data_IF_153502004221
#
_entry.id   IF_153502004221
#
_cell.length_a   1.000
_cell.length_b   1.000
_cell.length_c   1.000
_cell.angle_alpha   90.00
_cell.angle_beta   90.00
_cell.angle_gamma   90.00
#
_symmetry.space_group_name_H-M   'P 1'
#
loop_
_entity.id
_entity.type
_entity.pdbx_description
1 polymer ?
#
# COMPACT_ATOMS: atom_id res chain seq x y z
N UNK A 1 13.27 -23.95 -10.08
CA UNK A 1 13.08 -22.22 -10.24
C UNK A 1 11.55 -22.17 -9.48
N UNK A 2 11.15 -21.65 -8.34
CA UNK A 2 9.85 -21.69 -7.68
C UNK A 2 9.24 -20.81 -8.72
N UNK A 3 8.31 -20.81 -9.19
CA UNK A 3 7.37 -20.13 -9.86
C UNK A 3 7.23 -18.61 -9.55
N UNK A 4 7.33 -17.47 -10.18
CA UNK A 4 7.09 -16.38 -9.25
C UNK A 4 6.17 -15.59 -10.21
N UNK A 5 5.23 -14.78 -9.43
CA UNK A 5 4.58 -13.63 -10.26
C UNK A 5 4.88 -12.55 -9.67
N UNK A 6 4.48 -11.92 -10.74
CA UNK A 6 4.43 -10.22 -10.57
C UNK A 6 3.23 -9.77 -9.96
N UNK A 7 2.06 -10.02 -9.62
CA UNK A 7 1.15 -9.89 -8.82
C UNK A 7 1.37 -9.93 -7.65
N UNK A 8 0.94 -8.59 -6.88
CA UNK A 8 0.65 -8.57 -6.01
C UNK A 8 -0.37 -9.22 -4.66
N UNK A 9 -0.12 -10.05 -3.73
CA UNK A 9 -1.30 -10.69 -3.22
C UNK A 9 -1.93 -9.74 -2.31
N UNK A 10 -3.63 -9.38 -2.45
CA UNK A 10 -3.92 -9.01 -0.75
C UNK A 10 -3.38 -8.99 0.33
N UNK A 11 -2.57 -7.75 1.04
CA UNK A 11 -2.42 -7.97 2.26
C UNK A 11 -1.71 -6.34 2.87
N UNK A 12 -1.93 -6.05 3.84
CA UNK A 12 -1.54 -4.66 4.84
C UNK A 12 -2.30 -4.04 3.94
N UNK A 13 -3.40 -3.97 4.17
CA UNK A 13 -4.41 -2.99 3.88
C UNK A 13 -4.07 -2.89 1.83
N UNK A 14 -3.52 -3.22 0.97
CA UNK A 14 -3.77 -2.76 0.18
C UNK A 14 -4.09 -4.27 -0.91
N UNK A 15 -5.22 -3.63 -1.78
CA UNK A 15 -6.12 -4.70 -2.42
C UNK A 15 -4.92 -5.57 -3.62
N UNK A 16 -5.36 -6.54 -4.23
CA UNK A 16 -4.57 -7.17 -4.73
C UNK A 16 -4.53 -6.94 -6.23
N UNK A 17 -3.65 -7.29 -6.95
CA UNK A 17 -3.50 -7.32 -8.50
C UNK A 17 -4.44 -7.58 -9.27
N UNK A 18 -5.45 -7.02 -10.25
CA UNK A 18 -5.80 -7.62 -11.67
C UNK A 18 -4.73 -7.38 -13.03
N UNK A 19 -5.57 -8.52 -13.54
CA UNK A 19 -4.46 -8.57 -15.18
C UNK A 19 -5.07 -9.62 -15.92
N UNK A 20 -4.35 -10.04 -16.06
CA UNK A 20 -4.62 -11.22 -17.78
C UNK A 20 -3.46 -12.42 -17.27
N UNK A 21 -3.77 -13.74 -17.77
CA UNK A 21 -2.90 -14.62 -18.18
C UNK A 21 -3.21 -15.23 -19.12
N UNK A 22 -2.12 -15.11 -20.20
CA UNK A 22 -2.17 -15.58 -21.78
C UNK A 22 -1.44 -17.26 -21.86
N UNK A 23 -1.68 -18.16 -22.70
CA UNK A 23 -1.06 -18.96 -22.99
C UNK A 23 -2.01 -19.89 -24.45
N UNK A 24 -0.81 -19.51 -25.23
CA UNK A 24 -1.49 -19.91 -26.82
C UNK A 24 -3.06 -19.82 -27.25
N UNK A 25 -3.40 -18.58 -27.21
CA UNK A 25 -4.67 -18.05 -27.32
C UNK A 25 -5.77 -18.06 -26.01
N UNK A 26 -5.42 -18.77 -25.34
CA UNK A 26 -6.37 -18.70 -24.48
C UNK A 26 -5.98 -17.48 -23.00
N UNK A 27 -7.15 -17.16 -22.46
CA UNK A 27 -7.16 -15.77 -21.42
C UNK A 27 -7.43 -16.16 -20.30
N UNK A 28 -7.34 -15.92 -19.13
CA UNK A 28 -7.83 -15.79 -17.83
C UNK A 28 -7.59 -14.44 -17.61
N UNK A 29 -8.99 -13.38 -17.42
CA UNK A 29 -8.96 -12.32 -16.72
C UNK A 29 -8.75 -12.74 -15.11
N UNK A 30 -7.91 -12.04 -14.38
CA UNK A 30 -7.37 -11.85 -13.26
C UNK A 30 -8.13 -10.79 -12.79
N UNK A 31 -9.40 -11.62 -11.93
CA UNK A 31 -10.25 -10.21 -10.96
C UNK A 31 -9.48 -9.90 -9.36
N UNK A 32 -8.75 -10.80 -8.94
CA UNK A 32 -8.08 -10.31 -7.86
C UNK A 32 -6.78 -11.68 -7.59
N UNK A 33 -5.95 -11.12 -6.67
CA UNK A 33 -4.96 -12.17 -6.28
C UNK A 33 -4.81 -12.18 -4.64
N UNK A 34 -4.67 -13.20 -4.28
CA UNK A 34 -4.57 -13.53 -3.01
C UNK A 34 -3.66 -14.49 -2.39
N UNK A 35 -3.44 -14.16 -0.76
CA UNK A 35 -2.61 -15.26 -0.31
C UNK A 35 -3.40 -16.68 0.33
N UNK A 36 -2.54 -17.70 -0.60
CA UNK A 36 -2.88 -19.29 -0.17
C UNK A 36 -1.95 -19.43 0.83
N UNK A 37 -2.82 -20.97 1.91
CA UNK A 37 -1.91 -21.72 2.79
C UNK A 37 -0.26 -21.84 1.86
N UNK A 38 0.90 -22.00 2.75
CA UNK A 38 2.17 -21.99 2.07
C UNK A 38 2.93 -20.99 1.63
N UNK A 39 2.48 -19.88 1.37
CA UNK A 39 3.13 -19.01 0.81
C UNK A 39 2.86 -18.81 -0.60
N UNK A 40 1.71 -19.48 -1.31
CA UNK A 40 1.14 -19.42 -2.42
C UNK A 40 0.49 -18.28 -2.86
N UNK A 41 0.60 -18.00 -4.36
CA UNK A 41 0.14 -16.61 -4.31
C UNK A 41 -1.36 -17.58 -5.54
N UNK A 42 -2.98 -16.95 -4.90
CA UNK A 42 -4.13 -17.03 -6.02
C UNK A 42 -3.92 -16.48 -7.23
N UNK A 43 -4.23 -16.50 -7.92
CA UNK A 43 -4.86 -15.50 -9.30
C UNK A 43 -6.43 -15.89 -9.19
N UNK A 44 -7.89 -15.48 -9.05
CA UNK A 44 -8.17 -15.51 -9.09
C UNK A 44 -9.70 -14.79 -10.13
N UNK A 45 -10.06 -15.58 -10.74
CA UNK A 45 -11.16 -14.81 -11.83
C UNK A 45 -11.52 -15.78 -12.74
N UNK A 46 -11.77 -15.24 -14.23
CA UNK A 46 -12.28 -16.22 -14.82
C UNK A 46 -11.82 -16.48 -16.36
N UNK A 47 -11.69 -17.90 -16.93
CA UNK A 47 -11.13 -17.93 -18.02
C UNK A 47 -12.48 -17.59 -19.18
N UNK A 48 -11.95 -16.62 -20.61
CA UNK A 48 -12.35 -15.81 -21.38
C UNK A 48 -12.53 -16.61 -22.04
N UNK A 49 -11.22 -17.28 -22.63
CA UNK A 49 -11.08 -17.87 -24.15
C UNK A 49 -9.88 -18.88 -23.64
N UNK A 50 -10.30 -19.84 -24.72
CA UNK A 50 -9.68 -21.47 -24.34
C UNK A 50 -9.92 -22.05 -23.46
N UNK A 51 -8.39 -22.50 -23.16
CA UNK A 51 -8.07 -23.63 -22.26
C UNK A 51 -6.54 -23.59 -21.64
N UNK A 52 -6.55 -23.67 -20.23
CA UNK A 52 -5.20 -23.45 -19.51
C UNK A 52 -4.98 -25.03 -19.05
N UNK A 53 -3.61 -25.70 -19.13
CA UNK A 53 -3.47 -26.91 -18.31
C UNK A 53 -2.27 -26.51 -17.13
N UNK A 54 -2.39 -27.38 -16.18
CA UNK A 54 -1.52 -27.65 -15.36
C UNK A 54 -0.33 -28.21 -16.09
N UNK A 55 1.00 -26.98 -16.10
CA UNK A 55 2.03 -27.48 -16.55
C UNK A 55 2.63 -26.44 -18.16
N UNK A 56 1.34 -25.95 -18.14
CA UNK A 56 1.48 -24.54 -18.68
C UNK A 56 2.11 -23.83 -19.08
N UNK A 57 3.27 -22.52 -19.74
CA UNK A 57 3.72 -21.69 -19.89
C UNK A 57 2.83 -20.42 -20.13
N UNK A 58 2.81 -19.82 -18.86
CA UNK A 58 2.05 -18.65 -19.31
C UNK A 58 3.06 -17.63 -19.20
N UNK A 59 1.98 -16.45 -19.91
CA UNK A 59 2.38 -14.91 -19.71
C UNK A 59 1.75 -13.95 -18.59
N UNK A 60 2.44 -13.81 -17.86
CA UNK A 60 1.36 -13.09 -16.80
C UNK A 60 1.17 -11.21 -17.13
N UNK A 61 0.39 -10.88 -17.01
CA UNK A 61 0.13 -9.45 -17.54
C UNK A 61 -0.63 -8.60 -16.55
N UNK A 62 -0.26 -7.75 -15.22
CA UNK A 62 -0.35 -7.27 -14.26
C UNK A 62 -1.25 -5.72 -14.79
N UNK A 63 -2.35 -5.53 -14.70
CA UNK A 63 -2.85 -4.42 -14.82
C UNK A 63 -2.41 -3.03 -14.71
N UNK A 64 -1.27 -2.35 -15.04
CA UNK A 64 -0.55 -1.17 -15.40
C UNK A 64 -1.03 0.04 -14.86
N UNK A 65 -2.40 0.20 -15.27
CA UNK A 65 -3.06 1.32 -14.79
C UNK A 65 -3.51 1.18 -13.37
N UNK A 66 -4.34 0.24 -12.84
CA UNK A 66 -4.42 -0.27 -11.29
C UNK A 66 -3.61 0.23 -10.56
N UNK A 67 -2.30 -0.96 -10.93
CA UNK A 67 -1.22 -0.69 -10.12
C UNK A 67 -0.68 0.41 -10.00
N UNK A 68 -0.30 1.56 -10.79
CA UNK A 68 0.13 2.66 -10.74
C UNK A 68 -0.77 3.21 -9.88
N UNK A 69 -2.17 3.28 -10.04
CA UNK A 69 -2.52 4.23 -9.01
C UNK A 69 -2.83 3.75 -7.66
N UNK A 70 -2.90 2.77 -7.50
CA UNK A 70 -2.66 1.81 -6.21
C UNK A 70 -1.30 2.11 -5.70
N UNK A 71 -0.49 2.25 -6.80
CA UNK A 71 1.30 2.93 -5.32
C UNK A 71 1.16 4.08 -5.49
N UNK A 72 0.51 4.85 -5.99
CA UNK A 72 0.15 6.39 -5.62
C UNK A 72 -1.00 6.44 -4.53
N UNK A 73 -1.84 5.87 -4.40
CA UNK A 73 -2.63 5.92 -3.23
C UNK A 73 -2.26 5.19 -1.46
N UNK A 74 -0.87 4.14 -1.85
CA UNK A 74 -0.56 3.80 -1.01
C UNK A 74 0.32 4.80 -0.42
N UNK A 75 1.33 5.13 -1.22
CA UNK A 75 2.11 5.71 -0.95
C UNK A 75 1.66 7.47 0.04
N UNK A 76 1.04 7.76 -0.80
CA UNK A 76 -0.10 8.68 -0.07
C UNK A 76 -0.35 8.30 1.07
N UNK A 77 -0.66 7.14 1.61
CA UNK A 77 -1.22 6.45 3.27
C UNK A 77 -0.13 6.97 4.38
N UNK A 78 1.27 6.56 3.47
CA UNK A 78 2.65 7.02 4.46
C UNK A 78 2.53 8.40 4.86
N UNK A 79 2.38 9.32 3.83
CA UNK A 79 2.44 10.99 3.89
C UNK A 79 1.96 11.13 4.68
N UNK A 80 0.22 10.66 4.39
CA UNK A 80 -1.32 11.14 5.17
C UNK A 80 -1.07 10.64 6.76
N UNK A 81 -0.19 9.16 6.94
CA UNK A 81 0.11 9.29 8.54
C UNK A 81 0.59 9.86 9.43
N UNK A 82 1.50 10.17 8.58
CA UNK A 82 3.09 11.72 9.19
C UNK A 82 2.22 13.05 9.66
N UNK A 83 2.01 13.20 8.79
CA UNK A 83 0.91 14.48 8.28
C UNK A 83 0.03 14.56 9.80
N UNK A 84 -0.62 13.16 9.93
CA UNK A 84 -1.91 13.41 11.11
C UNK A 84 -0.97 13.23 12.70
N UNK A 85 0.05 12.72 12.39
CA UNK A 85 1.22 12.28 13.59
C UNK A 85 1.50 13.67 13.77
N UNK A 86 1.80 14.96 12.73
CA UNK A 86 2.41 16.13 13.31
C UNK A 86 1.51 17.19 13.49
N UNK A 87 0.05 16.82 12.96
CA UNK A 87 -1.51 17.83 13.53
C UNK A 87 -1.79 17.89 14.84
N UNK A 88 -2.12 16.21 14.54
CA UNK A 88 -2.74 16.10 16.01
C UNK A 88 -2.21 15.51 17.03
N UNK A 89 -0.81 15.04 16.94
CA UNK A 89 0.27 14.52 17.92
C UNK A 89 0.26 12.79 17.99
N UNK A 90 1.43 12.54 18.76
CA UNK A 90 2.13 11.04 18.61
C UNK A 90 1.26 9.81 19.22
N UNK A 91 0.01 10.19 19.59
CA UNK A 91 -0.96 9.22 19.94
C UNK A 91 -2.25 8.55 18.65
N UNK A 92 -1.67 9.19 17.47
CA UNK A 92 -2.04 8.97 16.27
C UNK A 92 -1.11 7.55 15.70
N UNK A 93 -1.96 6.65 15.96
CA UNK A 93 -1.30 5.41 15.47
C UNK A 93 -2.74 4.87 14.37
N UNK A 94 -2.10 3.84 13.59
CA UNK A 94 -2.58 3.63 12.40
C UNK A 94 -3.58 2.08 13.16
N UNK A 95 -4.91 2.24 13.44
CA UNK A 95 -6.21 1.32 13.17
C UNK A 95 -6.58 0.44 12.59
N UNK A 96 -6.59 0.77 10.94
CA UNK A 96 -6.67 0.46 10.05
C UNK A 96 -6.54 0.86 8.70
N UNK A 97 -6.29 0.60 7.23
CA UNK A 97 -6.36 0.86 6.13
C UNK A 97 -6.99 0.19 5.16
N UNK A 98 -7.24 0.80 3.81
CA UNK A 98 -7.69 0.16 2.40
C UNK A 98 -6.81 0.96 1.12
N UNK A 99 -6.29 0.52 0.42
CA UNK A 99 -5.42 1.11 -0.16
C UNK A 99 -6.14 0.51 -1.77
N UNK A 100 -6.65 1.07 -2.25
CA UNK A 100 -7.37 0.33 -3.86
C UNK A 100 -6.64 1.34 -5.21
N UNK A 101 -6.71 1.36 -6.11
CA UNK A 101 -6.42 1.57 -7.68
C UNK A 101 -7.65 2.96 -7.30
N UNK A 102 -8.42 3.56 -6.91
CA UNK A 102 -9.38 4.14 -6.39
C UNK A 102 -9.39 5.75 -5.48
N UNK A 103 -9.13 4.94 -4.63
CA UNK A 103 -8.94 5.78 -2.91
C UNK A 103 -7.88 4.70 -2.16
N UNK A 104 -7.70 5.60 -1.05
CA UNK A 104 -7.47 5.00 0.46
C UNK A 104 -8.39 5.55 0.94
N UNK A 105 -8.26 4.47 2.29
CA UNK A 105 -8.68 4.58 3.59
C UNK A 105 -7.77 4.64 4.84
N UNK A 106 -7.52 5.81 5.50
CA UNK A 106 -6.85 5.35 6.85
C UNK A 106 -7.89 5.39 8.03
N UNK A 107 -7.78 4.55 9.25
CA UNK A 107 -8.31 4.52 10.08
C UNK A 107 -7.50 4.75 11.13
N UNK A 108 -7.20 5.98 12.37
CA UNK A 108 -6.34 5.95 12.95
C UNK A 108 -7.05 6.55 14.64
N UNK A 109 -6.40 6.07 15.76
CA UNK A 109 -6.77 6.61 16.66
C UNK A 109 -6.72 8.11 17.26
N UNK A 110 -7.89 8.72 17.25
CA UNK A 110 -8.15 9.83 18.04
C UNK A 110 -9.47 9.98 18.61
N UNK A 111 -9.30 10.93 19.42
CA UNK A 111 -10.47 10.95 20.45
C UNK A 111 -11.50 11.77 19.78
N UNK A 112 -11.47 12.81 18.88
CA UNK A 112 -12.90 13.55 18.28
C UNK A 112 -12.42 13.70 17.04
N UNK A 113 -13.97 14.59 15.98
CA UNK A 113 -13.56 14.64 14.98
C UNK A 113 -12.88 15.80 14.98
N UNK A 114 -11.69 15.71 13.36
CA UNK A 114 -11.14 16.62 12.96
C UNK A 114 -11.63 17.89 12.58
N UNK A 115 -11.15 19.11 12.93
CA UNK A 115 -11.33 20.54 12.88
C UNK A 115 -11.19 20.76 11.30
N UNK A 116 -11.89 21.49 10.42
CA UNK A 116 -11.44 21.99 8.97
C UNK A 116 -10.23 22.45 9.02
N UNK A 117 -9.67 23.14 9.89
CA UNK A 117 -8.32 23.29 9.90
C UNK A 117 -7.52 22.45 10.44
N UNK A 118 -7.91 21.64 10.82
CA UNK A 118 -6.73 20.35 11.22
C UNK A 118 -6.55 19.28 9.72
N UNK A 119 -7.46 19.18 9.20
CA UNK A 119 -7.84 18.74 7.74
C UNK A 119 -7.34 19.61 6.69
N UNK A 120 -7.32 21.13 6.62
CA UNK A 120 -6.50 21.27 5.80
C UNK A 120 -4.98 21.71 5.60
N UNK A 121 -4.70 21.79 7.44
CA UNK A 121 -3.02 21.36 7.65
C UNK A 121 -2.77 20.36 6.74
N UNK A 122 -3.43 19.18 7.45
CA UNK A 122 -2.75 17.43 6.56
C UNK A 122 -2.86 17.81 5.83
N UNK A 123 -3.98 18.06 4.96
CA UNK A 123 -3.54 18.04 3.18
C UNK A 123 -2.46 18.83 2.55
N UNK A 124 -2.34 20.10 3.41
CA UNK A 124 -0.86 20.76 2.66
C UNK A 124 0.35 19.99 3.05
N UNK A 125 0.11 19.47 4.29
CA UNK A 125 1.45 18.92 4.32
C UNK A 125 1.52 17.74 3.31
N UNK A 126 0.45 16.87 3.21
CA UNK A 126 0.94 15.62 2.18
C UNK A 126 0.94 16.19 0.95
N UNK A 127 0.71 17.41 -0.03
CA UNK A 127 0.97 17.96 -0.90
C UNK A 127 2.38 18.40 -0.99
N UNK A 128 2.47 19.34 0.30
CA UNK A 128 4.24 19.91 0.02
C UNK A 128 5.39 18.86 -0.05
N UNK A 129 4.94 17.56 0.38
CA UNK A 129 5.80 16.70 0.24
C UNK A 129 6.14 16.08 -1.03
N UNK A 130 4.55 15.80 -1.55
CA UNK A 130 4.62 15.46 -2.81
C UNK A 130 5.08 16.78 -3.79
N UNK A 131 5.07 17.83 -3.83
CA UNK A 131 5.66 18.90 -4.54
C UNK A 131 6.94 18.68 -4.50
N UNK A 132 7.97 18.12 -3.21
CA UNK A 132 9.12 18.31 -3.02
C UNK A 132 9.81 16.71 -3.58
N UNK A 133 8.68 16.26 -4.37
CA UNK A 133 9.41 15.31 -5.08
C UNK A 133 10.27 14.39 -4.83
N UNK A 134 9.97 13.48 -3.05
CA UNK A 134 10.66 12.87 -2.56
C UNK A 134 10.87 11.92 -3.14
N UNK A 135 12.49 11.42 -3.33
CA UNK A 135 12.58 9.63 -3.13
C UNK A 135 11.89 8.57 -2.87
N UNK A 136 11.31 7.23 -2.98
CA UNK A 136 10.91 6.76 -2.37
C UNK A 136 11.80 5.49 -2.35
N UNK A 137 12.57 4.64 -1.41
CA UNK A 137 13.29 4.28 -1.23
C UNK A 137 12.92 2.54 -1.02
N UNK A 138 13.23 1.64 -1.26
CA UNK A 138 13.13 0.44 -0.17
C UNK A 138 14.19 -0.05 0.09
N UNK A 139 14.67 -0.69 1.25
CA UNK A 139 15.58 -1.66 1.73
C UNK A 139 15.07 -2.79 2.76
N UNK A 140 15.76 -3.74 2.13
CA UNK A 140 15.96 -4.73 3.43
C UNK A 140 16.68 -4.41 4.87
N UNK A 141 16.53 -5.05 5.47
CA UNK A 141 17.04 -4.95 6.60
C UNK A 141 16.71 -6.11 7.56
N UNK A 142 18.11 -6.20 8.84
CA UNK A 142 17.20 -6.74 10.25
C UNK A 142 16.18 -5.78 10.81
N UNK A 143 15.59 -6.37 11.76
CA UNK A 143 14.48 -5.77 12.12
C UNK A 143 15.15 -4.82 13.20
N UNK A 144 16.59 -5.37 14.17
CA UNK A 144 17.12 -4.51 15.13
C UNK A 144 17.71 -2.82 14.00
N UNK A 145 18.50 -3.34 12.62
CA UNK A 145 18.72 -1.74 12.29
C UNK A 145 17.59 -1.29 11.69
N UNK A 146 16.20 -2.01 11.91
CA UNK A 146 15.50 -1.19 11.48
C UNK A 146 14.88 -0.19 12.52
N UNK A 147 14.99 -0.80 13.92
CA UNK A 147 14.48 -0.19 14.89
C UNK A 147 15.52 1.30 15.03
N UNK A 148 16.89 0.70 15.03
CA UNK A 148 17.93 1.81 15.13
C UNK A 148 17.36 2.47 14.22
N UNK A 149 17.06 2.62 12.54
CA UNK A 149 16.84 3.96 11.54
C UNK A 149 15.41 4.62 11.92
N UNK A 150 14.69 4.10 13.14
CA UNK A 150 13.78 5.00 13.37
C UNK A 150 12.66 4.77 12.80
N UNK A 151 11.98 3.41 12.02
CA UNK A 151 11.57 2.86 11.13
C UNK A 151 9.94 2.66 12.18
N UNK A 152 8.95 3.31 11.81
CA UNK A 152 7.45 2.71 12.25
C UNK A 152 7.38 1.59 12.18
N UNK A 153 7.31 0.59 12.94
CA UNK A 153 6.58 -0.65 12.80
C UNK A 153 5.02 -0.55 13.43
N UNK A 154 4.02 -1.43 12.76
CA UNK A 154 2.61 -1.71 12.71
C UNK A 154 2.63 -2.80 14.33
N UNK A 155 1.85 -1.80 15.46
CA UNK A 155 1.73 -2.19 16.57
C UNK A 155 1.03 -3.59 16.30
N UNK A 156 1.55 -4.85 16.76
CA UNK A 156 1.04 -5.99 17.17
C UNK A 156 1.50 -7.08 15.93
N UNK A 157 2.27 -6.76 14.76
CA UNK A 157 2.16 -7.73 14.02
C UNK A 157 4.17 -8.66 14.19
N UNK A 158 4.21 -9.01 14.08
CA UNK A 158 4.89 -10.09 14.27
C UNK A 158 5.89 -10.24 12.73
N UNK A 159 7.09 -9.97 12.93
CA UNK A 159 8.28 -9.69 11.58
C UNK A 159 9.15 -10.73 11.82
N UNK A 160 9.14 -11.31 10.64
CA UNK A 160 10.77 -12.20 10.80
C UNK A 160 12.16 -11.28 10.87
N UNK A 161 13.13 -12.30 10.80
CA UNK A 161 14.30 -11.81 11.15
C UNK A 161 14.92 -10.52 10.14
N UNK A 162 14.22 -10.48 9.08
CA UNK A 162 14.46 -9.48 8.31
C UNK A 162 13.10 -9.17 7.34
N UNK A 163 13.03 -7.36 7.33
CA UNK A 163 11.79 -6.80 7.22
C UNK A 163 12.44 -5.71 6.21
N UNK A 164 11.50 -5.03 5.21
CA UNK A 164 11.56 -4.37 4.35
C UNK A 164 10.79 -3.01 4.80
N UNK A 165 11.63 -1.92 4.71
CA UNK A 165 11.74 -0.83 5.26
C UNK A 165 11.42 0.36 3.99
N UNK A 166 10.75 0.94 4.32
CA UNK A 166 10.15 2.43 3.09
C UNK A 166 10.40 3.12 3.51
N UNK A 167 10.83 4.40 2.77
CA UNK A 167 11.59 5.68 3.48
C UNK A 167 11.13 6.57 2.10
N UNK A 168 10.28 7.75 2.47
CA UNK A 168 10.53 9.02 1.35
C UNK A 168 10.65 10.09 2.01
N UNK A 169 12.25 10.18 1.42
CA UNK A 169 13.28 11.01 1.91
C UNK A 169 13.54 11.29 3.56
N UNK A 170 13.31 12.28 4.28
CA UNK A 170 13.91 12.27 5.45
C UNK A 170 12.45 12.06 6.49
N UNK A 171 10.80 12.82 5.60
CA UNK A 171 9.85 12.94 5.86
C UNK A 171 9.41 10.97 6.66
N UNK A 172 8.84 10.23 5.74
CA UNK A 172 8.29 8.91 6.16
C UNK A 172 9.52 7.67 6.01
N UNK A 173 9.36 7.20 7.51
CA UNK A 173 10.47 5.75 7.29
C UNK A 173 9.94 4.81 8.00
N UNK A 174 9.02 3.41 7.15
CA UNK A 174 8.20 3.13 7.96
C UNK A 174 8.31 1.29 7.25
N UNK A 175 8.32 0.40 7.80
CA UNK A 175 7.91 -1.35 7.35
C UNK A 175 6.57 -1.30 6.66
N UNK A 176 6.73 -1.94 5.57
CA UNK A 176 6.47 -1.82 4.41
C UNK A 176 6.02 -3.13 3.33
N UNK A 177 5.71 -3.89 3.30
CA UNK A 177 5.19 -5.18 2.23
C UNK A 177 4.62 -4.59 0.87
N UNK A 178 4.09 -3.18 1.13
CA UNK A 178 3.63 -3.08 -0.56
C UNK A 178 4.31 -2.11 -1.75
N UNK A 179 3.35 -2.00 -2.55
CA UNK A 179 4.08 -1.28 -3.77
C UNK A 179 3.76 0.51 -3.73
N UNK A 180 5.05 1.11 -4.10
CA UNK A 180 5.24 2.51 -3.86
C UNK A 180 5.28 2.96 -5.13
N UNK A 181 5.21 4.36 -5.09
CA UNK A 181 5.43 5.30 -6.40
C UNK A 181 7.48 5.43 -6.02
N UNK A 182 8.21 5.46 -7.60
CA UNK A 182 9.55 5.56 -7.31
C UNK A 182 9.30 7.26 -6.57
N UNK A 183 8.95 8.10 -6.53
CA UNK A 183 9.05 9.41 -5.86
C UNK A 183 7.84 9.87 -5.82
N UNK A 184 7.70 10.38 -4.86
CA UNK A 184 6.54 11.15 -3.81
C UNK A 184 5.80 11.88 -5.10
N UNK A 185 6.61 12.94 -5.46
CA UNK A 185 5.74 13.70 -6.96
C UNK A 185 4.92 13.09 -7.76
N UNK A 186 4.98 11.62 -8.09
CA UNK A 186 4.51 11.00 -8.86
C UNK A 186 2.84 10.82 -8.52
N UNK A 187 2.78 11.05 -7.37
CA UNK A 187 1.21 11.08 -6.85
C UNK A 187 0.75 12.04 -7.43
N UNK A 188 1.46 13.49 -7.86
CA UNK A 188 0.72 14.76 -8.28
C UNK A 188 -0.46 15.50 -7.27
N UNK A 189 -1.59 15.07 -5.94
CA UNK A 189 -2.12 15.62 -5.47
C UNK A 189 -3.06 14.66 -4.56
N UNK A 190 -2.99 15.79 -3.66
CA UNK A 190 -3.68 14.42 -2.57
C UNK A 190 -5.18 15.31 -2.16
N UNK A 191 -6.38 15.01 -1.77
CA UNK A 191 -7.30 15.37 -1.41
C UNK A 191 -8.17 14.71 -0.09
N UNK A 192 -8.32 15.16 0.98
CA UNK A 192 -9.20 14.52 2.03
C UNK A 192 -11.03 14.55 1.61
N UNK A 193 -11.49 13.53 1.10
CA UNK A 193 -12.90 13.31 0.64
C UNK A 193 -13.61 13.85 1.65
N UNK A 194 -13.31 12.45 3.14
CA UNK A 194 -14.51 12.79 4.32
C UNK A 194 -13.57 11.99 5.16
N UNK A 195 -13.96 12.63 6.53
CA UNK A 195 -13.21 12.39 7.89
C UNK A 195 -14.71 11.71 8.69
N UNK A 196 -15.07 10.79 9.37
CA UNK A 196 -15.73 10.66 10.20
C UNK A 196 -14.92 9.50 11.08
N UNK A 197 -15.83 8.78 12.02
CA UNK A 197 -15.70 8.12 12.93
C UNK A 197 -16.30 7.14 12.77
N UNK A 198 -14.99 5.65 12.90
CA UNK A 198 -15.22 4.42 12.74
C UNK A 198 -15.57 3.49 14.06
N UNK A 199 -15.12 3.98 15.36
CA UNK A 199 -15.57 3.38 16.52
C UNK A 199 -15.22 4.35 17.02
N UNK A 200 -15.39 3.56 18.91
CA UNK A 200 -14.99 4.46 19.83
C UNK A 200 -13.31 4.62 19.84
N UNK A 201 -12.91 6.04 19.91
CA UNK A 201 -11.52 6.71 19.60
C UNK A 201 -11.11 6.16 18.57
N UNK A 202 -11.91 5.68 17.49
CA UNK A 202 -10.96 5.60 16.27
C UNK A 202 -11.94 6.74 15.11
N UNK A 203 -11.09 7.08 14.30
CA UNK A 203 -11.55 8.27 13.35
C UNK A 203 -10.99 7.43 11.94
#
# INVERSE_FOLDING_TARGET
>A
QKPETPFYATMGGQEGDTGVITCNGAEFVVEDTIKLRGGKVGHVGKLTKGMIKTGDVVTLSVNAKERANTCKNHSATHLLQKALKTVLGAHVEQKGSLVTPDRLRFDFAHFQAMTAEEMERVEAIVNEEIAENLPVETQIMSIEDAKKSGAMALFGEKYGDSVRVVSMGDFSRELCGGTHVPNTGVITTFKIVSEAGVAAGVR
#
